data_IF_196863060956
#
_entry.id   IF_196863060956
#
_cell.length_a   1.000
_cell.length_b   1.000
_cell.length_c   1.000
_cell.angle_alpha   90.00
_cell.angle_beta   90.00
_cell.angle_gamma   90.00
#
_symmetry.space_group_name_H-M   'P 1'
#
loop_
_entity.id
_entity.type
_entity.pdbx_description
1 polymer ?
#
# COMPACT_ATOMS: atom_id res chain seq x y z
N UNK A 1 34.31 17.19 24.48
CA UNK A 1 32.37 16.68 23.79
C UNK A 1 33.09 15.58 22.89
N UNK A 2 32.35 14.12 22.67
CA UNK A 2 32.12 13.21 21.94
C UNK A 2 31.62 13.75 20.34
N UNK A 3 32.32 13.94 19.67
CA UNK A 3 32.39 14.09 18.40
C UNK A 3 30.68 12.84 18.10
N UNK A 4 29.57 13.50 17.71
CA UNK A 4 28.74 12.46 17.52
C UNK A 4 28.76 12.16 16.00
N UNK A 5 29.95 10.77 15.63
CA UNK A 5 30.04 10.58 14.29
C UNK A 5 28.47 9.73 13.68
N UNK A 6 27.86 10.43 12.50
CA UNK A 6 26.95 9.35 12.14
C UNK A 6 27.27 8.75 10.83
N UNK A 7 27.06 7.40 10.42
CA UNK A 7 26.91 7.24 9.42
C UNK A 7 26.01 7.35 7.92
N UNK A 8 24.52 7.88 8.51
CA UNK A 8 23.69 8.90 7.29
C UNK A 8 23.13 9.45 7.95
N UNK A 9 22.59 10.62 7.44
CA UNK A 9 21.89 11.83 7.91
C UNK A 9 20.04 11.76 6.93
N UNK A 10 19.31 11.19 7.60
CA UNK A 10 17.84 11.22 7.01
C UNK A 10 17.59 12.43 7.17
N UNK A 11 16.75 12.95 5.71
CA UNK A 11 16.54 14.27 5.76
C UNK A 11 14.74 14.13 5.69
N UNK A 12 13.89 14.11 6.67
CA UNK A 12 12.47 13.86 6.79
C UNK A 12 12.08 13.09 7.18
N UNK A 13 11.12 12.91 8.67
CA UNK A 13 10.60 11.79 9.07
C UNK A 13 9.18 11.36 8.97
N UNK A 14 9.21 11.09 7.72
CA UNK A 14 7.94 10.79 6.81
C UNK A 14 7.89 9.35 6.58
N UNK A 15 6.88 8.11 6.27
CA UNK A 15 6.97 7.11 6.33
C UNK A 15 7.93 6.68 5.34
N UNK A 16 8.90 6.97 4.59
CA UNK A 16 9.61 6.89 3.72
C UNK A 16 11.26 6.99 4.33
N UNK A 17 11.10 7.88 4.96
CA UNK A 17 12.17 8.61 5.83
C UNK A 17 12.81 7.34 7.04
N UNK A 18 11.65 7.15 8.09
CA UNK A 18 11.44 6.27 8.83
C UNK A 18 12.01 4.85 8.32
N UNK A 19 11.16 4.46 7.58
CA UNK A 19 11.34 2.82 7.39
C UNK A 19 12.97 3.11 6.83
N UNK A 20 13.50 3.75 5.52
CA UNK A 20 14.89 4.03 5.44
C UNK A 20 15.80 3.79 6.59
N UNK A 21 15.63 4.93 8.22
CA UNK A 21 16.32 4.89 8.98
C UNK A 21 16.40 3.68 9.86
N UNK A 22 15.10 2.88 9.59
CA UNK A 22 14.87 1.49 10.57
C UNK A 22 15.78 0.46 9.94
N UNK A 23 15.77 0.75 8.81
CA UNK A 23 16.41 -0.42 7.99
C UNK A 23 18.36 -0.05 8.01
N UNK A 24 18.33 0.99 7.78
CA UNK A 24 19.76 1.16 8.23
C UNK A 24 20.43 1.03 9.41
N UNK A 25 19.17 1.16 10.48
CA UNK A 25 19.69 1.26 12.36
C UNK A 25 19.93 -0.27 12.57
N UNK A 26 19.12 -1.21 11.55
CA UNK A 26 19.03 -2.89 12.26
C UNK A 26 20.50 -3.37 11.89
N UNK A 27 21.10 -2.66 10.17
CA UNK A 27 21.92 -2.84 9.95
C UNK A 27 23.58 -2.93 11.15
N UNK A 28 23.01 -1.77 12.08
CA UNK A 28 23.92 -1.48 12.93
C UNK A 28 24.81 -0.07 12.32
N UNK A 29 23.94 0.60 11.84
CA UNK A 29 24.50 2.23 11.48
C UNK A 29 23.48 3.45 12.42
N UNK A 30 24.55 4.39 13.17
CA UNK A 30 24.64 5.41 13.13
C UNK A 30 23.59 6.63 12.53
N UNK A 31 22.60 6.58 13.02
CA UNK A 31 21.48 7.35 11.89
C UNK A 31 21.16 9.20 12.69
N UNK A 32 20.85 9.90 11.96
CA UNK A 32 20.46 10.98 12.32
C UNK A 32 19.21 11.39 11.71
N UNK A 33 18.18 11.56 12.18
CA UNK A 33 16.75 12.31 11.27
C UNK A 33 16.75 13.45 11.54
N UNK A 34 16.34 14.44 10.46
CA UNK A 34 16.31 15.63 10.42
C UNK A 34 15.12 15.86 10.27
N UNK A 35 14.03 16.26 11.05
CA UNK A 35 12.07 16.97 10.96
C UNK A 35 12.17 18.10 11.19
N UNK A 36 11.65 18.93 10.08
CA UNK A 36 11.14 20.33 10.06
C UNK A 36 9.98 20.97 10.46
N UNK A 37 8.96 19.61 10.68
CA UNK A 37 7.74 19.43 11.23
C UNK A 37 8.40 19.18 12.89
N UNK A 38 7.16 19.72 13.76
CA UNK A 38 7.18 19.28 14.98
C UNK A 38 6.86 18.18 16.04
N UNK A 39 6.48 17.15 14.42
CA UNK A 39 6.31 15.83 14.63
C UNK A 39 6.40 15.07 13.10
N UNK A 40 6.61 13.53 13.78
CA UNK A 40 6.57 13.12 12.65
C UNK A 40 5.74 12.36 11.71
N UNK A 41 5.91 12.18 10.48
CA UNK A 41 4.65 12.26 9.34
C UNK A 41 4.01 13.28 9.03
N UNK A 42 3.72 13.85 9.51
CA UNK A 42 2.47 15.31 9.93
C UNK A 42 2.09 16.33 8.37
N UNK A 43 2.96 15.68 7.26
CA UNK A 43 2.58 16.42 6.23
C UNK A 43 2.51 15.30 5.23
N UNK A 44 2.56 14.40 4.07
CA UNK A 44 2.24 13.58 3.47
C UNK A 44 1.67 12.59 3.94
N UNK A 45 2.26 11.80 5.26
CA UNK A 45 2.74 11.06 5.32
C UNK A 45 1.37 10.61 6.55
N UNK A 46 0.89 11.68 6.81
CA UNK A 46 -0.35 11.65 7.53
C UNK A 46 -1.69 12.08 6.34
N UNK A 47 -1.22 12.28 5.06
CA UNK A 47 -2.55 12.90 4.49
C UNK A 47 -3.04 12.05 3.49
N UNK A 48 -3.40 11.17 3.50
CA UNK A 48 -3.58 9.24 2.61
C UNK A 48 -4.76 9.01 3.09
N UNK A 49 -5.51 8.05 2.43
CA UNK A 49 -6.16 6.80 2.86
C UNK A 49 -6.40 5.79 3.46
N UNK A 50 -4.49 5.50 4.11
CA UNK A 50 -4.22 4.36 4.49
C UNK A 50 -4.46 3.06 3.73
N UNK A 51 -4.68 2.91 2.09
CA UNK A 51 -4.73 2.29 2.05
C UNK A 51 -4.06 0.92 1.35
N UNK A 52 -3.81 -0.18 1.79
CA UNK A 52 -2.66 -1.31 1.12
C UNK A 52 -3.06 -1.23 -0.14
N UNK A 53 -2.45 -1.46 -1.51
CA UNK A 53 -2.44 -1.50 -2.66
C UNK A 53 -1.77 -2.67 -2.89
N UNK A 54 -2.87 -3.59 -4.14
CA UNK A 54 -2.15 -4.53 -4.61
C UNK A 54 -1.15 -4.43 -5.87
N UNK A 55 -1.19 -3.25 -6.46
CA UNK A 55 -0.71 -2.98 -7.41
C UNK A 55 -1.95 -3.21 -8.79
N UNK A 56 -2.80 -3.03 -9.25
CA UNK A 56 -3.43 -3.09 -9.90
C UNK A 56 -3.81 -2.10 -11.44
N UNK A 57 -3.51 -0.98 -11.18
CA UNK A 57 -3.12 -0.10 -11.74
C UNK A 57 -2.13 0.59 -12.75
N UNK A 58 -1.05 -0.43 -12.23
CA UNK A 58 0.40 0.01 -12.89
C UNK A 58 0.97 -0.06 -13.88
N UNK A 59 0.97 0.65 -14.98
CA UNK A 59 1.68 0.15 -15.97
C UNK A 59 2.99 -1.01 -15.79
N UNK A 60 3.01 -1.87 -16.34
CA UNK A 60 4.36 -3.16 -16.24
C UNK A 60 5.50 -2.66 -16.37
N UNK A 61 5.95 -1.54 -16.79
CA UNK A 61 7.72 -1.38 -16.52
C UNK A 61 7.47 -0.24 -15.89
N UNK A 62 6.63 0.15 -15.05
CA UNK A 62 6.82 1.08 -13.53
C UNK A 62 7.34 0.44 -12.37
N UNK A 63 8.35 1.10 -11.69
CA UNK A 63 8.90 0.93 -10.22
C UNK A 63 7.57 0.50 -9.46
N UNK A 64 6.45 1.05 -9.98
CA UNK A 64 5.32 0.76 -8.96
C UNK A 64 4.64 -0.67 -8.93
N UNK A 65 4.39 -1.37 -10.85
CA UNK A 65 3.94 -2.05 -10.73
C UNK A 65 5.15 -3.60 -10.63
N UNK A 66 6.37 -3.02 -10.79
CA UNK A 66 7.71 -4.13 -9.64
C UNK A 66 7.74 -3.88 -8.27
N UNK A 67 7.11 -3.33 -7.37
CA UNK A 67 7.34 -3.26 -6.33
C UNK A 67 5.91 -3.51 -5.42
N UNK A 68 5.04 -2.75 -5.82
CA UNK A 68 3.54 -3.16 -5.05
C UNK A 68 2.81 -4.18 -4.83
N UNK A 69 3.23 -5.77 -5.37
CA UNK A 69 3.09 -6.47 -5.43
C UNK A 69 3.34 -7.33 -4.02
N UNK A 70 4.77 -7.09 -4.43
CA UNK A 70 5.97 -7.68 -2.94
C UNK A 70 5.23 -6.83 -1.66
N UNK A 71 5.66 -5.52 -1.98
CA UNK A 71 5.51 -4.17 -1.03
C UNK A 71 3.56 -4.66 -0.41
N UNK A 72 2.98 -5.20 -0.78
CA UNK A 72 1.80 -5.33 -0.03
C UNK A 72 1.83 -6.51 0.70
N UNK A 73 2.48 -7.77 -0.15
CA UNK A 73 2.60 -9.18 1.20
C UNK A 73 3.51 -8.74 2.67
N UNK A 74 4.49 -7.97 2.26
CA UNK A 74 5.32 -6.77 3.33
C UNK A 74 4.61 -6.38 4.17
N UNK A 75 3.69 -5.47 3.47
CA UNK A 75 3.03 -4.95 4.65
C UNK A 75 2.04 -5.70 5.73
N UNK A 76 1.41 -6.65 4.45
CA UNK A 76 0.54 -7.37 5.93
C UNK A 76 1.78 -8.06 7.00
N UNK A 77 2.93 -8.63 7.07
CA UNK A 77 3.99 -9.54 7.30
C UNK A 77 4.60 -8.77 8.68
N UNK A 78 4.57 -7.34 7.75
CA UNK A 78 5.09 -6.49 8.84
C UNK A 78 4.30 -5.92 9.63
N UNK A 79 2.69 -5.75 9.61
CA UNK A 79 1.74 -5.36 10.39
C UNK A 79 1.62 -6.18 11.64
N UNK A 80 1.66 -7.65 11.05
CA UNK A 80 1.21 -8.55 12.15
C UNK A 80 2.31 -8.80 12.98
N UNK A 81 3.48 -8.93 12.55
CA UNK A 81 5.06 -9.01 13.28
C UNK A 81 4.88 -7.72 14.16
N UNK A 82 4.01 -6.63 14.29
CA UNK A 82 4.19 -5.33 15.15
C UNK A 82 2.97 -4.91 15.62
N UNK A 83 2.09 -6.01 15.52
CA UNK A 83 1.03 -5.72 16.23
C UNK A 83 0.30 -4.46 15.57
N UNK A 84 0.45 -3.94 14.42
CA UNK A 84 -0.37 -2.75 13.94
C UNK A 84 -1.50 -2.34 13.21
N UNK A 85 -2.67 -1.93 13.83
CA UNK A 85 -4.11 -1.79 13.05
C UNK A 85 -3.90 -1.87 11.71
N UNK A 86 -4.67 -3.21 10.99
CA UNK A 86 -4.67 -3.17 9.83
C UNK A 86 -5.63 -4.64 9.54
N UNK A 87 -6.45 -4.20 8.36
CA UNK A 87 -7.49 -5.21 7.80
C UNK A 87 -7.52 -5.30 6.21
N UNK A 88 -7.14 -6.86 6.02
CA UNK A 88 -7.28 -7.08 4.92
C UNK A 88 -9.05 -6.73 4.19
N UNK A 89 -9.95 -5.92 3.54
CA UNK A 89 -11.07 -5.63 3.22
C UNK A 89 -11.15 -6.12 2.22
N UNK A 90 -10.50 -6.41 0.89
CA UNK A 90 -10.37 -6.64 -0.30
C UNK A 90 -10.81 -5.05 -1.19
N UNK A 91 -11.12 -5.21 -2.38
CA UNK A 91 -11.35 -4.09 -2.89
C UNK A 91 -12.27 -4.39 -4.26
N UNK A 92 -13.48 -4.19 -4.91
CA UNK A 92 -13.95 -4.30 -5.73
C UNK A 92 -13.65 -3.06 -6.83
N UNK A 93 -13.49 -3.00 -8.09
CA UNK A 93 -13.30 -2.29 -9.15
C UNK A 93 -14.43 -3.04 -10.12
N UNK A 94 -15.32 -1.98 -10.06
CA UNK A 94 -16.57 -2.05 -11.14
C UNK A 94 -17.01 -1.23 -12.40
N UNK A 95 -17.75 -2.40 -13.23
CA UNK A 95 -18.13 -1.68 -14.52
C UNK A 95 -19.61 -1.61 -14.20
N UNK A 96 -20.39 -0.25 -14.31
CA UNK A 96 -21.46 0.03 -13.95
C UNK A 96 -22.30 0.12 -15.09
N UNK A 97 -21.64 -0.24 -16.54
CA UNK A 97 -22.23 -0.49 -17.70
C UNK A 97 -21.63 -1.53 -19.03
N UNK A 98 -22.28 -1.98 -19.87
CA UNK A 98 -21.31 -2.72 -20.49
C UNK A 98 -20.64 -2.10 -21.29
N UNK A 99 -20.88 -1.06 -21.32
CA UNK A 99 -19.27 -0.31 -22.57
C UNK A 99 -18.01 -0.60 -21.47
N UNK A 100 -18.03 -0.39 -20.69
CA UNK A 100 -17.15 -0.38 -19.31
C UNK A 100 -16.35 -1.81 -18.85
N UNK A 101 -16.65 -2.97 -19.28
CA UNK A 101 -16.57 -3.66 -19.17
C UNK A 101 -15.00 -4.50 -19.79
N UNK A 102 -14.80 -3.70 -21.44
CA UNK A 102 -13.65 -4.12 -22.05
C UNK A 102 -12.41 -3.21 -20.67
N UNK A 103 -12.93 -2.19 -20.10
CA UNK A 103 -12.08 -1.51 -19.35
C UNK A 103 -11.48 -2.68 -18.38
N UNK A 104 -12.29 -3.05 -17.53
CA UNK A 104 -12.24 -4.36 -16.28
C UNK A 104 -11.11 -5.72 -17.32
N UNK A 105 -11.34 -5.97 -18.22
CA UNK A 105 -10.28 -6.87 -18.91
C UNK A 105 -8.95 -6.12 -19.14
N UNK A 106 -8.89 -4.97 -19.37
CA UNK A 106 -7.51 -4.59 -19.25
C UNK A 106 -6.78 -4.13 -18.11
N UNK A 107 -7.46 -4.12 -17.09
CA UNK A 107 -6.85 -3.79 -15.72
C UNK A 107 -7.00 -5.29 -15.50
N UNK A 108 -7.40 -6.57 -15.55
CA UNK A 108 -7.00 -7.62 -14.98
C UNK A 108 -6.20 -7.76 -15.76
N UNK A 109 -5.41 -7.59 -17.08
CA UNK A 109 -4.67 -8.28 -17.42
C UNK A 109 -2.92 -7.61 -17.20
N UNK A 110 -3.40 -6.18 -17.06
CA UNK A 110 -2.44 -5.57 -16.66
C UNK A 110 -2.25 -6.03 -14.91
N UNK A 111 -3.25 -6.72 -13.92
CA UNK A 111 -2.42 -6.27 -12.65
C UNK A 111 -2.28 -8.27 -12.85
N UNK A 112 -2.25 -8.85 -13.48
CA UNK A 112 -1.90 -10.32 -13.94
C UNK A 112 -0.48 -10.47 -14.14
N UNK A 113 -0.45 -9.38 -15.48
CA UNK A 113 1.03 -9.28 -16.03
C UNK A 113 1.70 -8.38 -14.74
N UNK A 114 1.74 -7.62 -13.90
CA UNK A 114 1.97 -6.61 -12.83
C UNK A 114 2.27 -7.92 -11.51
N UNK A 115 1.91 -9.47 -11.25
CA UNK A 115 2.22 -10.11 -10.58
C UNK A 115 0.95 -10.37 -9.44
N UNK A 116 -0.21 -9.56 -9.65
CA UNK A 116 -1.30 -9.75 -8.69
C UNK A 116 -2.10 -11.07 -8.79
N UNK A 117 -1.93 -11.86 -8.48
CA UNK A 117 -2.25 -13.30 -8.46
C UNK A 117 -3.70 -13.78 -8.22
N UNK A 118 -3.78 -12.74 -6.93
CA UNK A 118 -5.39 -12.94 -6.15
C UNK A 118 -6.80 -12.18 -6.88
N UNK A 119 -6.35 -11.48 -8.16
CA UNK A 119 -7.59 -10.68 -8.63
C UNK A 119 -8.25 -12.00 -9.01
N UNK A 120 -9.63 -11.48 -8.96
CA UNK A 120 -10.96 -12.86 -9.66
C UNK A 120 -12.01 -12.01 -10.27
N UNK A 121 -12.26 -12.69 -11.72
CA UNK A 121 -13.89 -11.56 -12.41
C UNK A 121 -15.25 -12.23 -11.30
N UNK A 122 -15.74 -11.18 -11.24
CA UNK A 122 -16.81 -11.45 -10.46
C UNK A 122 -18.31 -10.80 -10.93
N UNK A 123 -19.43 -11.45 -10.76
CA UNK A 123 -20.66 -10.89 -11.63
C UNK A 123 -21.10 -9.79 -10.36
N UNK A 124 -22.02 -8.70 -11.37
CA UNK A 124 -22.62 -7.87 -10.81
C UNK A 124 -23.47 -8.22 -9.21
N UNK A 125 -24.29 -9.32 -9.59
CA UNK A 125 -24.81 -10.10 -8.41
C UNK A 125 -24.09 -10.48 -7.43
N UNK A 126 -22.81 -10.88 -7.79
CA UNK A 126 -21.51 -10.98 -6.49
C UNK A 126 -21.31 -9.91 -5.77
N UNK A 127 -21.21 -9.05 -6.71
CA UNK A 127 -20.55 -7.77 -5.77
C UNK A 127 -22.10 -6.81 -4.91
N UNK A 128 -23.01 -7.08 -5.32
CA UNK A 128 -24.30 -6.65 -4.52
C UNK A 128 -24.49 -7.31 -3.70
N UNK A 129 -24.04 -8.56 -3.31
CA UNK A 129 -24.45 -9.24 -2.63
C UNK A 129 -23.63 -8.95 -1.34
N UNK A 130 -22.00 -8.81 -1.39
CA UNK A 130 -21.56 -7.90 -0.62
C UNK A 130 -21.47 -6.38 -0.36
N UNK A 131 -21.68 -5.78 -1.20
CA UNK A 131 -21.74 -4.63 -1.46
C UNK A 131 -23.74 -3.55 -1.83
N UNK A 132 -24.89 -3.92 -1.22
CA UNK A 132 -25.74 -3.84 -1.52
C UNK A 132 -25.99 -2.44 -2.42
N UNK A 133 -25.12 -1.58 -1.32
CA UNK A 133 -25.56 -0.23 -2.27
C UNK A 133 -25.18 -0.11 -3.95
N UNK A 134 -23.99 -0.98 -4.09
CA UNK A 134 -23.16 -0.59 -5.11
C UNK A 134 -24.34 -1.56 -6.73
N UNK A 135 -24.57 -1.02 -7.42
CA UNK A 135 -25.09 -1.33 -8.93
C UNK A 135 -23.98 -1.55 -10.01
N UNK A 136 -23.89 -2.88 -10.30
CA UNK A 136 -22.99 -3.20 -11.81
C UNK A 136 -22.99 -4.25 -12.34
N UNK A 137 -22.67 -4.36 -13.35
CA UNK A 137 -22.53 -5.57 -14.48
C UNK A 137 -21.95 -6.74 -14.41
N UNK A 138 -20.68 -5.74 -13.86
CA UNK A 138 -19.29 -6.86 -13.76
C UNK A 138 -18.35 -6.09 -12.67
N UNK A 139 -17.93 -6.43 -12.34
CA UNK A 139 -16.64 -6.53 -11.02
C UNK A 139 -15.42 -7.54 -10.99
N UNK A 140 -14.42 -6.65 -10.83
CA UNK A 140 -13.08 -7.62 -10.23
C UNK A 140 -12.79 -7.19 -8.78
N UNK A 141 -12.71 -8.50 -7.81
CA UNK A 141 -12.61 -8.64 -6.66
C UNK A 141 -10.76 -8.54 -6.57
N UNK A 142 -10.66 -7.97 -5.99
CA UNK A 142 -9.35 -7.71 -5.06
C UNK A 142 -8.74 -8.18 -3.71
N UNK A 143 -8.26 -9.10 -3.17
CA UNK A 143 -8.22 -9.85 -1.71
C UNK A 143 -7.08 -9.17 -1.17
N UNK A 144 -6.48 -9.19 -1.84
CA UNK A 144 -5.26 -8.16 -1.04
C UNK A 144 -5.14 -6.94 -0.60
N UNK A 145 -5.90 -6.25 -1.49
CA UNK A 145 -6.38 -4.60 -1.05
C UNK A 145 -7.04 -4.66 0.77
N UNK A 146 -6.08 -3.82 1.27
CA UNK A 146 -6.76 -3.24 2.60
C UNK A 146 -6.36 -2.38 3.06
N UNK A 147 -6.44 -1.99 4.33
CA UNK A 147 -6.41 -0.63 4.83
C UNK A 147 -5.20 -0.54 6.40
N UNK A 148 -4.25 0.35 6.93
CA UNK A 148 -3.56 0.57 7.82
C UNK A 148 -3.73 1.78 8.71
N UNK A 149 -3.76 1.78 9.97
CA UNK A 149 -2.97 2.88 10.43
C UNK A 149 -1.85 3.40 10.17
N UNK A 150 -1.96 4.37 9.31
CA UNK A 150 -0.43 5.12 9.08
C UNK A 150 0.26 5.80 9.94
N UNK A 151 -0.41 6.34 11.15
CA UNK A 151 0.15 6.59 12.05
C UNK A 151 0.78 5.58 13.46
N UNK A 152 0.21 4.60 13.55
CA UNK A 152 0.85 3.36 14.38
C UNK A 152 1.87 2.71 13.79
N UNK A 153 1.89 2.64 12.10
CA UNK A 153 2.74 2.07 11.47
C UNK A 153 4.11 3.03 11.48
N UNK A 154 4.11 4.29 11.28
CA UNK A 154 5.16 5.62 11.34
C UNK A 154 5.74 5.19 12.26
N UNK A 155 5.07 5.18 13.76
CA UNK A 155 5.72 5.09 15.37
C UNK A 155 6.12 3.68 15.38
N UNK A 156 5.87 2.66 14.61
CA UNK A 156 6.81 1.53 14.55
C UNK A 156 8.05 0.87 14.05
N UNK A 157 8.28 2.43 12.95
CA UNK A 157 9.60 2.41 12.87
C UNK A 157 10.68 3.06 13.02
#
# INVERSE_FOLDING_TARGET
>A
MTDNIYDAVIIGAGVIGLAISRKLAQEGKNILIIEEQGQIGSVTSSRNSGVIHAGVYYDKDSLKAKFCPDGNRRMYEYCESRSIPHLNTGKFIVATSNNEIEKLEVIYDQAKSAGVIDIEKVSGNHVSNVEPLVKCVEGLYVPSSGIVDTSALMRSY
#
